data_IF_318417509492
#
_entry.id   IF_318417509492
#
_cell.length_a   1.000
_cell.length_b   1.000
_cell.length_c   1.000
_cell.angle_alpha   90.00
_cell.angle_beta   90.00
_cell.angle_gamma   90.00
#
_symmetry.space_group_name_H-M   'P 1'
#
loop_
_entity.id
_entity.type
_entity.pdbx_description
1 polymer ?
#
# COMPACT_ATOMS: atom_id res chain seq x y z
N UNK A 1 -13.84 2.34 -9.77
CA UNK A 1 -13.08 2.53 -11.10
C UNK A 1 -13.94 1.70 -12.04
N UNK A 2 -14.89 0.98 -11.63
CA UNK A 2 -16.05 0.25 -12.66
C UNK A 2 -16.51 1.02 -13.67
N UNK A 3 -16.55 2.25 -13.57
CA UNK A 3 -16.95 3.58 -15.03
C UNK A 3 -15.69 3.36 -15.77
N UNK A 4 -14.51 3.64 -15.42
CA UNK A 4 -13.25 3.77 -16.31
C UNK A 4 -13.45 2.51 -16.96
N UNK A 5 -13.33 1.20 -16.73
CA UNK A 5 -13.54 -0.29 -17.09
C UNK A 5 -14.51 -0.07 -18.47
N UNK A 6 -16.03 0.20 -17.76
CA UNK A 6 -16.87 0.61 -19.02
C UNK A 6 -16.66 1.46 -20.02
N UNK A 7 -15.51 2.78 -19.79
CA UNK A 7 -15.48 3.39 -20.68
C UNK A 7 -14.71 2.78 -21.97
N UNK A 8 -13.68 1.92 -21.17
CA UNK A 8 -12.66 1.56 -22.33
C UNK A 8 -12.99 0.43 -22.79
N UNK A 9 -14.29 -0.22 -22.58
CA UNK A 9 -15.04 -1.11 -23.07
C UNK A 9 -15.97 -0.33 -24.22
N UNK A 10 -16.11 0.75 -24.12
CA UNK A 10 -17.30 1.50 -24.98
C UNK A 10 -16.43 2.15 -26.11
N UNK A 11 -14.95 2.79 -25.77
CA UNK A 11 -14.57 3.04 -26.49
C UNK A 11 -13.47 2.08 -27.42
N UNK A 12 -12.79 0.65 -27.45
CA UNK A 12 -13.25 -0.08 -28.04
C UNK A 12 -13.95 -0.36 -29.04
N UNK A 13 -15.32 -0.86 -28.28
CA UNK A 13 -16.88 -0.74 -29.87
C UNK A 13 -16.85 0.11 -30.47
N UNK A 14 -16.87 1.48 -30.05
CA UNK A 14 -17.04 2.52 -31.07
C UNK A 14 -15.75 2.50 -32.15
N UNK A 15 -14.64 2.09 -31.77
CA UNK A 15 -13.61 1.84 -32.73
C UNK A 15 -13.99 0.57 -33.53
N UNK A 16 -14.70 -0.72 -33.26
CA UNK A 16 -14.88 -1.78 -34.34
C UNK A 16 -15.86 -1.05 -35.13
N UNK A 17 -17.24 -0.19 -34.79
CA UNK A 17 -18.10 0.52 -35.15
C UNK A 17 -17.80 0.98 -36.38
N UNK A 18 -16.21 1.89 -36.09
CA UNK A 18 -15.81 3.03 -37.01
C UNK A 18 -15.05 2.27 -37.91
N UNK A 19 -15.01 0.58 -38.14
CA UNK A 19 -14.29 -0.30 -38.87
C UNK A 19 -13.01 -0.40 -38.59
N UNK A 20 -12.71 -0.38 -37.56
CA UNK A 20 -11.31 -0.57 -37.13
C UNK A 20 -11.45 -1.95 -36.06
N UNK A 21 -10.69 -2.98 -36.75
CA UNK A 21 -10.76 -4.22 -36.11
C UNK A 21 -9.53 -4.70 -36.16
N UNK A 22 -8.40 -4.25 -36.36
CA UNK A 22 -6.92 -4.29 -36.38
C UNK A 22 -6.38 -3.41 -35.42
N UNK A 23 -5.31 -3.88 -34.80
CA UNK A 23 -4.42 -3.00 -33.61
C UNK A 23 -2.82 -3.47 -33.75
N UNK A 24 -2.25 -2.58 -33.48
CA UNK A 24 -0.37 -2.72 -33.73
C UNK A 24 -0.16 -4.05 -32.61
N UNK A 25 -0.65 -4.16 -31.43
CA UNK A 25 -0.80 -4.77 -30.52
C UNK A 25 -2.10 -5.35 -30.10
N UNK A 26 -2.18 -6.52 -29.70
CA UNK A 26 -3.32 -7.30 -28.57
C UNK A 26 -3.67 -5.88 -27.48
N UNK A 27 -5.25 -6.22 -27.72
CA UNK A 27 -5.16 -5.24 -26.35
C UNK A 27 -6.19 -6.58 -25.49
N UNK A 28 -5.96 -6.93 -23.94
CA UNK A 28 -6.22 -7.15 -23.06
C UNK A 28 -7.22 -5.81 -22.32
N UNK A 29 -8.34 -6.61 -21.96
CA UNK A 29 -9.10 -6.31 -20.64
C UNK A 29 -9.43 -7.04 -20.03
N UNK A 30 -8.78 -6.36 -18.64
CA UNK A 30 -8.74 -7.48 -17.33
C UNK A 30 -9.23 -6.46 -16.06
N UNK A 31 -10.86 -7.22 -15.78
CA UNK A 31 -11.28 -6.62 -14.53
C UNK A 31 -10.73 -7.65 -13.22
N UNK A 32 -9.97 -6.94 -12.43
CA UNK A 32 -9.28 -7.29 -11.45
C UNK A 32 -10.14 -7.18 -10.17
N UNK A 33 -10.00 -8.54 -9.41
CA UNK A 33 -10.57 -8.32 -7.71
C UNK A 33 -9.99 -7.84 -6.60
N UNK A 34 -9.97 -7.56 -5.44
CA UNK A 34 -9.36 -7.60 -4.58
C UNK A 34 -7.84 -5.97 -5.14
N UNK A 35 -7.90 -5.51 -5.57
CA UNK A 35 -6.97 -4.31 -5.73
C UNK A 35 -7.20 -3.77 -4.47
N UNK A 36 -8.18 -3.19 -3.60
CA UNK A 36 -8.50 -2.12 -2.48
C UNK A 36 -7.90 -2.91 -1.18
N UNK A 37 -7.57 -4.28 -1.14
CA UNK A 37 -7.30 -5.19 -0.15
C UNK A 37 -5.52 -5.79 -0.68
N UNK A 38 -5.33 -5.30 -1.46
CA UNK A 38 -4.30 -5.52 -1.89
C UNK A 38 -3.73 -6.61 -2.79
N UNK A 39 -4.51 -7.42 -3.32
CA UNK A 39 -4.55 -8.41 -4.43
C UNK A 39 -3.52 -9.66 -4.29
N UNK A 40 -3.84 -9.86 -2.81
CA UNK A 40 -3.44 -11.29 -2.52
C UNK A 40 -4.08 -12.33 -3.23
N UNK A 41 -5.57 -13.00 -2.93
CA UNK A 41 -6.24 -13.47 -3.98
C UNK A 41 -6.93 -13.07 -5.22
N UNK A 42 -6.33 -11.89 -5.91
CA UNK A 42 -6.66 -10.99 -7.30
C UNK A 42 -5.65 -11.37 -8.03
N UNK A 43 -4.76 -10.04 -8.32
CA UNK A 43 -3.76 -10.45 -9.57
C UNK A 43 -2.39 -10.54 -9.00
N UNK A 44 -2.23 -10.36 -7.85
CA UNK A 44 -0.68 -11.47 -6.95
C UNK A 44 -1.09 -13.14 -7.53
N UNK A 45 -2.44 -13.40 -7.36
CA UNK A 45 -2.57 -14.83 -7.77
C UNK A 45 -2.88 -15.39 -8.91
N UNK A 46 -3.29 -14.21 -9.51
CA UNK A 46 -3.83 -14.22 -11.57
C UNK A 46 -2.20 -14.21 -11.87
N UNK A 47 -1.12 -13.23 -11.71
CA UNK A 47 0.27 -13.35 -12.36
C UNK A 47 0.86 -14.48 -11.95
N UNK A 48 0.74 -15.54 -11.61
CA UNK A 48 1.19 -16.63 -11.43
C UNK A 48 1.16 -18.07 -12.48
N UNK A 49 -0.29 -17.73 -12.79
CA UNK A 49 -1.09 -18.78 -14.00
C UNK A 49 -0.45 -18.52 -15.06
N UNK A 50 -0.86 -19.73 -15.85
CA UNK A 50 -0.26 -19.88 -17.15
C UNK A 50 -0.79 -18.91 -18.03
N UNK A 51 -2.52 -18.47 -18.15
CA UNK A 51 -3.29 -17.84 -18.91
C UNK A 51 -2.73 -16.24 -18.95
N UNK A 52 -2.38 -15.52 -17.54
CA UNK A 52 -1.81 -14.69 -17.53
C UNK A 52 -0.31 -14.20 -18.36
N UNK A 53 0.73 -15.65 -18.02
CA UNK A 53 1.59 -15.06 -18.96
C UNK A 53 1.54 -15.60 -20.75
N UNK A 54 0.30 -16.20 -21.21
CA UNK A 54 0.41 -16.25 -22.71
C UNK A 54 -0.07 -15.05 -23.00
N UNK A 55 -0.74 -14.34 -22.11
CA UNK A 55 -0.87 -12.78 -22.70
C UNK A 55 0.01 -12.17 -23.22
N UNK A 56 1.21 -12.25 -23.05
CA UNK A 56 2.72 -11.65 -23.03
C UNK A 56 2.28 -10.08 -22.86
N UNK A 57 1.98 -9.82 -21.47
CA UNK A 57 1.74 -8.48 -21.36
C UNK A 57 3.40 -7.64 -21.47
N UNK A 58 3.24 -6.66 -22.52
CA UNK A 58 4.37 -5.39 -22.62
C UNK A 58 4.20 -4.42 -21.92
N UNK A 59 3.12 -3.97 -21.80
CA UNK A 59 2.65 -2.53 -20.65
C UNK A 59 1.44 -2.57 -20.35
N UNK A 60 1.02 -2.17 -19.19
CA UNK A 60 -0.47 -2.17 -18.84
C UNK A 60 -0.79 -0.74 -18.45
N UNK A 61 -1.97 -0.27 -18.73
CA UNK A 61 -2.88 0.86 -18.26
C UNK A 61 -3.26 0.53 -17.10
N UNK A 62 -3.16 1.03 -15.82
CA UNK A 62 -3.77 1.07 -14.35
C UNK A 62 -5.26 2.24 -14.42
N UNK A 63 -5.99 1.77 -13.74
CA UNK A 63 -7.20 2.18 -13.44
C UNK A 63 -7.40 4.08 -13.61
N UNK A 64 -6.47 4.22 -13.41
CA UNK A 64 -6.39 6.06 -13.68
C UNK A 64 -6.87 6.90 -13.07
N UNK A 65 -6.84 8.35 -13.25
CA UNK A 65 -7.93 9.02 -12.22
C UNK A 65 -8.50 10.25 -13.70
N UNK A 66 -9.72 10.19 -13.09
CA UNK A 66 -10.19 11.44 -13.75
C UNK A 66 -9.45 13.41 -13.44
N UNK A 67 -10.05 13.70 -14.63
CA UNK A 67 -9.39 14.89 -14.83
C UNK A 67 -10.87 16.01 -15.06
N UNK A 68 -10.27 17.39 -14.10
CA UNK A 68 -11.81 18.05 -14.34
C UNK A 68 -11.48 18.95 -15.14
N UNK A 69 -10.76 18.87 -16.09
CA UNK A 69 -9.94 19.25 -17.54
C UNK A 69 -10.32 18.57 -18.35
N UNK A 70 -9.67 19.29 -19.65
CA UNK A 70 -9.75 18.55 -20.61
C UNK A 70 -8.30 17.90 -21.07
N UNK A 71 -6.96 18.38 -20.15
CA UNK A 71 -5.89 17.83 -20.17
C UNK A 71 -6.03 16.37 -19.12
N UNK A 72 -5.57 15.22 -19.91
CA UNK A 72 -5.37 14.29 -19.40
C UNK A 72 -3.88 14.38 -18.45
N UNK A 73 -4.21 13.51 -16.86
CA UNK A 73 -2.82 13.31 -15.96
C UNK A 73 -2.54 11.94 -16.23
N UNK A 74 -1.14 11.80 -16.53
CA UNK A 74 -0.50 10.84 -16.96
C UNK A 74 0.69 10.48 -15.75
N UNK A 75 0.71 9.47 -15.12
CA UNK A 75 1.28 8.63 -14.41
C UNK A 75 2.29 7.42 -14.67
N UNK A 76 3.60 7.53 -14.46
CA UNK A 76 4.38 6.91 -14.47
C UNK A 76 5.04 5.56 -13.79
N UNK A 77 4.34 5.91 -12.43
CA UNK A 77 4.72 4.69 -11.44
C UNK A 77 3.55 5.25 -10.31
N UNK A 78 3.90 3.92 -9.18
CA UNK A 78 3.30 4.22 -7.98
C UNK A 78 4.09 4.15 -7.02
N UNK A 79 3.38 4.52 -5.52
CA UNK A 79 4.37 3.70 -4.51
C UNK A 79 4.12 2.37 -3.64
N UNK A 80 4.90 1.60 -3.66
CA UNK A 80 5.04 0.70 -3.12
C UNK A 80 4.46 0.48 -1.41
N UNK A 81 3.64 0.03 -1.12
CA UNK A 81 2.77 -0.02 0.05
C UNK A 81 3.61 -1.01 1.03
N UNK A 82 4.01 -0.90 2.56
CA UNK A 82 4.39 -1.70 3.36
C UNK A 82 3.96 -1.53 4.74
N UNK A 83 3.44 -2.86 5.20
CA UNK A 83 3.14 -2.73 6.28
C UNK A 83 4.15 -3.97 7.76
N UNK A 84 4.33 -2.60 8.27
CA UNK A 84 5.19 -3.30 9.14
C UNK A 84 5.15 -3.99 10.51
N UNK A 85 4.75 -5.09 10.78
CA UNK A 85 4.37 -5.21 12.39
C UNK A 85 5.53 -5.46 13.56
N UNK A 86 6.21 -4.61 13.83
CA UNK A 86 7.06 -4.45 14.96
C UNK A 86 6.44 -5.18 16.84
N UNK A 87 7.11 -5.90 17.22
CA UNK A 87 6.83 -6.86 17.87
C UNK A 87 7.68 -6.10 19.36
N UNK A 88 7.19 -5.51 20.86
CA UNK A 88 8.52 -5.61 21.40
C UNK A 88 8.35 -6.19 22.73
N UNK A 89 8.81 -7.40 22.86
CA UNK A 89 8.95 -8.06 23.94
C UNK A 89 9.72 -7.23 25.46
N UNK A 90 9.50 -7.61 26.52
CA UNK A 90 10.26 -7.30 27.75
C UNK A 90 9.32 -8.02 28.44
N UNK A 91 10.15 -7.98 30.12
CA UNK A 91 10.20 -8.31 31.50
C UNK A 91 8.31 -8.00 31.29
N UNK A 92 7.75 -8.30 32.09
CA UNK A 92 6.32 -8.42 32.86
C UNK A 92 7.17 -7.89 34.50
N UNK A 93 5.94 -7.33 35.10
CA UNK A 93 5.54 -7.62 36.57
C UNK A 93 4.78 -6.32 36.71
N UNK A 94 4.97 -6.73 38.20
CA UNK A 94 3.62 -5.72 38.78
C UNK A 94 4.37 -4.33 38.69
N UNK A 95 3.07 -3.50 38.68
CA UNK A 95 3.21 -1.74 38.17
C UNK A 95 4.06 -1.29 39.27
N UNK A 96 4.42 -1.22 40.26
CA UNK A 96 4.81 -0.47 41.59
C UNK A 96 6.35 -1.30 41.25
N UNK A 97 7.27 -2.05 40.98
CA UNK A 97 8.58 -2.50 40.56
C UNK A 97 8.91 -1.74 39.00
N UNK A 98 10.23 -1.26 39.86
CA UNK A 98 11.22 -0.76 38.56
C UNK A 98 11.80 -2.28 37.83
N UNK A 99 11.09 -2.93 37.17
CA UNK A 99 11.26 -3.85 36.48
C UNK A 99 11.85 -3.16 34.85
N UNK A 100 13.38 -4.04 34.69
CA UNK A 100 14.48 -3.68 33.77
C UNK A 100 13.71 -4.19 32.89
N UNK A 101 14.45 -3.87 31.41
CA UNK A 101 13.89 -4.72 29.79
C UNK A 101 12.69 -4.69 29.39
N UNK A 102 11.76 -3.32 29.79
CA UNK A 102 10.13 -3.29 29.66
C UNK A 102 9.86 -3.20 28.00
N UNK A 103 8.55 -3.95 27.94
CA UNK A 103 8.20 -3.59 26.47
C UNK A 103 7.94 -2.54 25.56
N UNK A 104 7.61 -1.43 26.95
CA UNK A 104 7.51 -0.09 26.85
C UNK A 104 8.52 0.53 26.56
N UNK A 105 9.85 0.58 27.00
CA UNK A 105 11.49 1.23 26.97
C UNK A 105 11.45 1.03 25.31
N UNK A 106 11.43 -0.41 24.66
CA UNK A 106 11.49 -1.00 23.61
C UNK A 106 10.61 -0.45 22.25
N UNK A 107 9.45 -0.18 22.58
CA UNK A 107 8.30 0.47 21.93
C UNK A 107 8.54 1.68 21.65
N UNK A 108 8.66 2.52 22.84
CA UNK A 108 9.52 4.00 22.58
C UNK A 108 10.22 4.35 22.01
N UNK A 109 11.31 3.39 22.12
CA UNK A 109 12.69 3.26 21.07
C UNK A 109 12.03 3.35 19.70
N UNK A 110 11.47 2.53 18.85
CA UNK A 110 10.95 2.03 18.40
C UNK A 110 10.15 3.54 17.34
N UNK A 111 9.39 4.11 17.93
CA UNK A 111 8.49 5.34 17.75
C UNK A 111 9.20 6.28 17.74
N UNK A 112 9.88 6.75 18.41
CA UNK A 112 11.24 8.27 18.50
C UNK A 112 11.94 7.42 16.83
N UNK A 113 12.37 6.48 16.39
CA UNK A 113 13.42 6.20 15.21
C UNK A 113 12.72 6.32 14.39
N UNK A 114 11.11 6.00 14.12
CA UNK A 114 10.13 6.16 12.72
C UNK A 114 9.86 8.17 13.16
N UNK A 115 9.30 8.36 13.88
CA UNK A 115 9.43 9.69 13.76
C UNK A 115 10.32 10.76 13.58
N UNK A 116 11.42 10.29 14.09
CA UNK A 116 12.89 11.31 13.31
C UNK A 116 12.90 10.67 11.95
N UNK A 117 12.85 9.99 11.45
CA UNK A 117 12.78 9.33 10.11
C UNK A 117 11.70 10.34 9.15
N UNK A 118 10.45 10.01 9.85
CA UNK A 118 9.35 10.71 9.13
C UNK A 118 9.38 12.33 9.00
N UNK A 119 10.31 13.12 10.13
CA UNK A 119 10.26 14.33 10.30
C UNK A 119 11.55 14.72 9.61
N UNK A 120 12.69 13.93 8.78
CA UNK A 120 13.33 13.85 7.92
C UNK A 120 12.78 14.30 6.66
N UNK A 121 11.94 12.73 6.25
CA UNK A 121 11.53 12.85 4.82
C UNK A 121 10.68 13.98 4.79
N UNK A 122 9.79 14.50 5.64
CA UNK A 122 8.86 15.97 6.04
C UNK A 122 9.76 17.11 5.20
N UNK A 123 10.95 17.34 5.89
CA UNK A 123 11.78 18.02 6.29
C UNK A 123 11.85 18.07 4.51
N UNK A 124 12.71 17.26 4.12
CA UNK A 124 12.67 16.92 2.30
C UNK A 124 11.83 17.68 1.35
N UNK A 125 10.49 16.23 1.85
CA UNK A 125 9.69 17.49 0.97
C UNK A 125 9.55 18.93 0.81
N UNK A 126 9.38 19.58 2.03
CA UNK A 126 8.73 20.76 2.57
C UNK A 126 10.54 21.82 1.49
N UNK A 127 11.50 21.62 1.85
CA UNK A 127 12.38 22.57 1.82
C UNK A 127 13.06 22.18 -0.12
N UNK A 128 13.33 20.41 -0.19
CA UNK A 128 13.36 20.45 -1.55
C UNK A 128 12.36 20.57 -3.04
N UNK A 129 10.88 20.94 -2.26
CA UNK A 129 9.94 20.74 -3.50
C UNK A 129 9.57 19.80 -3.84
N UNK A 130 10.11 18.60 -3.38
CA UNK A 130 9.76 17.23 -4.03
C UNK A 130 8.43 16.84 -3.90
N UNK A 131 8.19 16.19 -4.75
CA UNK A 131 6.53 15.76 -4.61
C UNK A 131 6.48 14.56 -3.32
N UNK A 132 5.16 14.20 -3.23
CA UNK A 132 5.09 12.76 -2.11
C UNK A 132 5.22 11.75 -2.63
N UNK A 133 5.08 11.51 -3.80
CA UNK A 133 6.24 10.59 -4.67
C UNK A 133 7.61 9.94 -4.77
N UNK A 134 7.91 11.09 -4.69
CA UNK A 134 9.68 11.39 -4.38
C UNK A 134 10.74 11.24 -2.89
N UNK A 135 9.12 11.17 -1.90
CA UNK A 135 9.86 11.07 -0.70
C UNK A 135 9.27 9.70 0.01
N UNK A 136 9.91 9.34 1.11
CA UNK A 136 8.82 8.34 1.99
C UNK A 136 7.93 8.66 3.03
N UNK A 137 7.03 8.19 2.71
CA UNK A 137 6.03 8.49 4.40
C UNK A 137 6.25 7.12 4.98
N UNK A 138 6.19 7.51 6.43
CA UNK A 138 6.33 6.75 7.76
C UNK A 138 5.26 6.94 8.49
N UNK A 139 4.57 6.30 8.79
CA UNK A 139 3.38 6.46 9.88
C UNK A 139 2.90 5.60 10.68
N UNK A 140 2.96 5.87 12.32
CA UNK A 140 2.49 4.98 13.20
C UNK A 140 0.56 5.14 13.06
N UNK A 141 0.61 4.05 12.84
CA UNK A 141 -1.28 3.68 12.44
C UNK A 141 -1.52 2.79 13.69
N UNK A 142 -0.94 2.28 14.77
CA UNK A 142 -1.59 1.19 15.58
C UNK A 142 -0.66 0.64 16.79
N UNK A 143 -0.66 0.77 17.91
CA UNK A 143 -0.55 0.20 18.90
C UNK A 143 -1.50 -0.36 19.66
N UNK A 144 -1.41 -1.90 20.20
CA UNK A 144 -1.68 -2.48 20.63
C UNK A 144 -0.51 -3.59 22.00
N UNK A 145 -1.05 -3.51 23.05
CA UNK A 145 -0.69 -5.00 24.03
C UNK A 145 -1.11 -4.25 25.55
N UNK A 146 -0.78 -5.03 26.48
CA UNK A 146 -1.18 -5.40 27.98
C UNK A 146 -2.08 -6.07 28.24
N UNK A 147 -2.20 -6.54 29.36
CA UNK A 147 -3.44 -7.14 30.54
C UNK A 147 -4.08 -6.63 31.48
N UNK A 148 -3.21 -5.63 31.99
CA UNK A 148 -4.51 -5.31 33.21
C UNK A 148 -3.56 -4.28 33.82
N UNK A 149 -4.41 -2.90 34.50
CA UNK A 149 -3.87 -1.84 34.56
C UNK A 149 -2.42 -1.58 35.43
N UNK A 150 -2.01 -2.95 36.43
CA UNK A 150 -1.49 -2.74 37.16
C UNK A 150 -0.06 -3.69 36.61
N UNK A 151 -0.35 -3.93 35.30
CA UNK A 151 1.10 -5.11 34.97
C UNK A 151 1.67 -4.41 33.69
N UNK A 152 3.15 -4.56 34.36
CA UNK A 152 3.95 -4.13 32.86
C UNK A 152 3.88 -5.19 31.87
N UNK A 153 3.70 -4.90 30.55
CA UNK A 153 3.45 -5.88 29.33
C UNK A 153 4.70 -6.99 29.31
N UNK A 154 4.24 -8.23 28.87
CA UNK A 154 4.95 -8.64 28.02
C UNK A 154 5.29 -8.64 26.65
N UNK A 155 4.70 -7.87 26.38
CA UNK A 155 4.70 -7.60 24.78
C UNK A 155 3.35 -6.48 24.39
N UNK A 156 4.50 -5.21 23.71
CA UNK A 156 3.75 -4.56 23.04
C UNK A 156 3.85 -4.38 21.68
N UNK A 157 2.61 -3.99 20.64
CA UNK A 157 3.19 -4.45 19.45
C UNK A 157 2.65 -3.02 18.81
N UNK A 158 3.28 -2.66 17.92
CA UNK A 158 2.90 -1.22 16.61
C UNK A 158 2.71 -2.12 15.23
N UNK A 159 2.00 -1.16 14.40
CA UNK A 159 1.40 -1.29 13.19
C UNK A 159 0.82 -2.56 13.32
N UNK A 160 -0.43 -3.07 11.83
CA UNK A 160 -1.09 -3.69 12.01
C UNK A 160 -0.98 -4.60 10.41
N UNK A 161 -0.86 -5.64 10.76
CA UNK A 161 -0.65 -6.24 9.60
C UNK A 161 -2.49 -6.72 9.39
N UNK A 162 -3.18 -6.53 8.50
CA UNK A 162 -4.42 -7.54 8.07
C UNK A 162 -4.00 -8.83 7.74
N UNK A 163 -4.28 -9.74 9.01
CA UNK A 163 -4.09 -10.90 8.60
C UNK A 163 -5.27 -10.80 7.07
N UNK A 164 -4.39 -10.78 6.05
CA UNK A 164 -5.45 -11.13 5.07
C UNK A 164 -4.67 -12.85 5.01
N UNK A 165 -6.50 -13.41 5.58
CA UNK A 165 -6.13 -14.85 5.83
C UNK A 165 -6.29 -15.44 4.35
#
# INVERSE_FOLDING_TARGET
MKCVGSQYIEAVRKHFLAGKTQWRRTIHLVYGSEEENGSAEGMAAFVKTQEFKDLNVGFWLDEGQASETAVYKVFYAEKNQWWIKVKCQGSPGHGSKFVENTAGEKLLSVIQSALKFRDEQQKIHKTEKKSLGEVITLNLTKVEGGTAINVLPLELTACKLNNVN
#
